data_IF_520823540512
#
_entry.id   IF_520823540512
#
_cell.length_a   1.000
_cell.length_b   1.000
_cell.length_c   1.000
_cell.angle_alpha   90.00
_cell.angle_beta   90.00
_cell.angle_gamma   90.00
#
_symmetry.space_group_name_H-M   'P 1'
#
loop_
_entity.id
_entity.type
_entity.pdbx_description
1 polymer ?
#
# COMPACT_ATOMS: atom_id res chain seq x y z
N UNK A 1 -12.17 12.68 12.72
CA UNK A 1 -10.93 12.89 13.32
C UNK A 1 -9.62 12.27 13.07
N UNK A 2 -9.10 13.06 11.76
CA UNK A 2 -7.61 12.70 11.37
C UNK A 2 -6.77 13.08 12.16
N UNK A 3 -6.35 12.03 12.84
CA UNK A 3 -4.94 11.61 13.31
C UNK A 3 -4.54 11.28 11.84
N UNK A 4 -3.26 12.58 11.79
CA UNK A 4 -2.44 12.77 10.33
C UNK A 4 -1.27 11.85 11.21
N UNK A 5 -1.88 10.89 10.60
CA UNK A 5 -0.32 9.43 10.75
C UNK A 5 0.77 10.65 9.53
N UNK A 6 1.82 10.29 10.52
CA UNK A 6 3.06 11.36 9.56
C UNK A 6 3.57 9.37 8.62
N UNK A 7 3.10 10.10 7.69
CA UNK A 7 3.71 8.73 6.30
C UNK A 7 4.42 9.27 6.19
N UNK A 8 5.83 8.66 5.83
CA UNK A 8 6.52 8.40 4.90
C UNK A 8 6.67 8.36 3.23
N UNK A 9 6.73 9.91 2.60
CA UNK A 9 6.53 9.89 1.16
C UNK A 9 7.33 8.72 0.57
N UNK A 10 6.46 7.74 -0.36
CA UNK A 10 7.24 6.72 -1.17
C UNK A 10 8.14 7.29 -2.56
N UNK A 11 8.43 8.09 -2.41
CA UNK A 11 9.28 8.87 -3.74
C UNK A 11 10.36 8.95 -2.73
N UNK A 12 10.43 9.30 -1.41
CA UNK A 12 11.85 9.34 -0.48
C UNK A 12 12.16 7.86 -0.40
N UNK A 13 11.73 7.04 -0.56
CA UNK A 13 12.75 5.63 0.09
C UNK A 13 13.31 5.23 -1.29
N UNK A 14 14.67 5.90 -0.67
CA UNK A 14 16.13 5.70 -1.63
C UNK A 14 16.11 3.98 -1.75
N UNK A 15 16.22 3.58 -3.39
CA UNK A 15 16.73 2.29 -3.63
C UNK A 15 15.87 1.46 -3.95
N UNK A 16 16.21 0.14 -3.66
CA UNK A 16 14.49 -1.00 -3.38
C UNK A 16 13.92 -1.13 -4.42
N UNK A 17 14.40 -1.02 -5.72
CA UNK A 17 13.53 -0.49 -6.88
C UNK A 17 12.78 -1.57 -7.29
N UNK A 18 13.50 -3.01 -7.15
CA UNK A 18 12.51 -3.90 -7.25
C UNK A 18 10.89 -3.96 -6.55
N UNK A 19 11.49 -3.82 -5.04
CA UNK A 19 10.47 -3.65 -4.31
C UNK A 19 9.31 -2.72 -4.55
N UNK A 20 9.85 -1.11 -4.95
CA UNK A 20 8.97 -0.20 -5.46
C UNK A 20 8.17 -0.36 -6.78
N UNK A 21 8.86 -0.70 -7.52
CA UNK A 21 8.18 -1.62 -8.98
C UNK A 21 7.03 -2.37 -8.65
N UNK A 22 7.56 -3.44 -8.09
CA UNK A 22 6.28 -4.42 -7.64
C UNK A 22 5.05 -3.97 -7.22
N UNK A 23 5.34 -3.14 -6.21
CA UNK A 23 4.25 -2.71 -5.44
C UNK A 23 3.05 -1.68 -6.02
N UNK A 24 4.14 -0.85 -7.44
CA UNK A 24 3.45 -0.10 -8.44
C UNK A 24 2.78 -0.94 -9.52
N UNK A 25 2.88 -2.07 -9.86
CA UNK A 25 3.01 -2.85 -10.74
C UNK A 25 1.29 -3.36 -10.21
N UNK A 26 1.18 -3.95 -9.07
CA UNK A 26 0.32 -4.45 -8.23
C UNK A 26 -1.20 -3.65 -8.17
N UNK A 27 -0.70 -2.24 -7.92
CA UNK A 27 -1.13 -1.28 -7.82
C UNK A 27 -2.11 -0.97 -9.25
N UNK A 28 -1.08 -1.11 -10.52
CA UNK A 28 -2.08 -0.85 -11.86
C UNK A 28 -2.68 -1.93 -12.49
N UNK A 29 -2.72 -3.46 -12.09
CA UNK A 29 -3.02 -4.25 -11.84
C UNK A 29 -3.38 -5.17 -10.94
N UNK A 30 -4.79 -5.20 -10.54
CA UNK A 30 -5.16 -5.77 -9.50
C UNK A 30 -4.98 -7.32 -9.82
N UNK A 31 -5.00 -8.30 -11.25
CA UNK A 31 -4.89 -9.47 -11.25
C UNK A 31 -3.49 -10.02 -11.31
N UNK A 32 -2.70 -8.98 -10.74
CA UNK A 32 -1.67 -9.68 -9.96
C UNK A 32 -2.08 -9.98 -8.74
N UNK A 33 -2.00 -11.01 -8.22
CA UNK A 33 -2.32 -11.37 -6.94
C UNK A 33 -1.78 -11.21 -5.79
N UNK A 34 -0.78 -10.24 -5.78
CA UNK A 34 -0.39 -9.75 -4.83
C UNK A 34 0.78 -9.67 -4.61
N UNK A 35 2.19 -8.79 -3.44
CA UNK A 35 3.98 -8.72 -3.85
C UNK A 35 4.48 -9.70 -2.30
N UNK A 36 5.11 -10.26 -2.16
CA UNK A 36 5.82 -11.05 -1.31
C UNK A 36 7.03 -10.05 -1.49
N UNK A 37 6.84 -9.27 -0.55
CA UNK A 37 8.93 -8.86 0.31
C UNK A 37 9.57 -9.71 1.53
N UNK A 38 10.79 -10.31 0.63
CA UNK A 38 11.31 -10.27 1.49
C UNK A 38 12.60 -9.40 2.64
N UNK A 39 12.70 -9.62 3.08
CA UNK A 39 14.21 -8.83 3.76
C UNK A 39 14.14 -8.58 5.18
N UNK A 40 15.45 -8.22 5.95
CA UNK A 40 15.43 -7.94 6.98
C UNK A 40 15.06 -7.25 7.86
N UNK A 41 14.53 -7.38 9.39
CA UNK A 41 13.89 -5.80 10.33
C UNK A 41 14.35 -4.09 9.48
N UNK A 42 13.76 -3.44 9.77
CA UNK A 42 14.54 -2.28 9.68
C UNK A 42 14.57 -1.40 8.32
N UNK A 43 14.15 -2.36 6.96
CA UNK A 43 14.34 -2.64 5.81
C UNK A 43 13.58 -1.44 5.03
N UNK A 44 12.29 -0.84 5.91
CA UNK A 44 11.07 -0.09 5.77
C UNK A 44 10.31 -0.87 4.98
N UNK A 45 10.34 -1.87 4.43
CA UNK A 45 8.87 -2.66 3.90
C UNK A 45 7.26 -2.51 3.68
N UNK A 46 7.24 -2.37 5.60
CA UNK A 46 5.94 -1.90 6.30
C UNK A 46 5.59 -0.38 6.04
N UNK A 47 6.73 0.17 5.66
CA UNK A 47 6.52 1.75 5.61
C UNK A 47 6.43 1.94 4.05
N UNK A 48 7.09 1.28 3.12
CA UNK A 48 6.96 1.19 1.81
C UNK A 48 5.54 0.80 1.10
N UNK A 49 4.46 -0.09 2.20
CA UNK A 49 3.25 -0.34 1.75
C UNK A 49 1.97 0.90 2.20
N UNK A 50 2.59 0.98 3.63
CA UNK A 50 1.87 2.26 3.71
C UNK A 50 1.55 3.43 3.21
N UNK A 51 3.05 3.91 2.98
CA UNK A 51 3.21 5.19 1.87
C UNK A 51 2.96 5.11 0.64
N UNK A 52 2.13 3.54 -0.42
CA UNK A 52 1.76 3.84 -1.57
C UNK A 52 0.42 3.72 -1.23
N UNK A 53 0.14 3.13 -0.03
CA UNK A 53 -1.72 2.89 -0.11
C UNK A 53 -2.12 4.31 0.54
N UNK A 54 -1.38 5.41 0.77
CA UNK A 54 -1.46 7.12 0.87
C UNK A 54 -1.42 7.54 -0.24
N UNK A 55 -1.27 6.96 -1.49
CA UNK A 55 -1.12 7.81 -2.32
C UNK A 55 -2.03 7.03 -3.36
N UNK A 56 -2.84 6.47 -3.38
CA UNK A 56 -4.32 5.67 -3.39
C UNK A 56 -5.57 6.27 -3.12
N UNK A 57 -6.49 6.45 -4.19
CA UNK A 57 -7.49 6.94 -3.99
C UNK A 57 -8.28 6.31 -3.11
N UNK A 58 -9.24 6.77 -1.81
CA UNK A 58 -9.75 6.16 -1.43
C UNK A 58 -10.89 5.27 -1.65
N UNK A 59 -11.40 4.10 -1.51
CA UNK A 59 -12.04 2.71 -1.91
C UNK A 59 -14.05 2.94 -1.06
N UNK A 60 -14.86 2.71 -1.62
CA UNK A 60 -15.99 2.60 -1.10
C UNK A 60 -16.22 1.19 -1.09
N UNK A 61 -16.33 1.24 0.39
CA UNK A 61 -16.25 0.56 1.54
C UNK A 61 -17.69 0.02 2.22
N UNK A 62 -18.66 -1.23 2.55
CA UNK A 62 -19.27 -0.82 3.44
C UNK A 62 -19.18 -0.44 4.64
N UNK A 63 -19.92 0.20 5.34
CA UNK A 63 -20.06 0.56 6.68
C UNK A 63 -19.92 -0.57 7.83
N UNK A 64 -18.96 -0.80 8.49
CA UNK A 64 -18.56 -1.72 9.63
C UNK A 64 -18.13 -2.88 9.21
N UNK A 65 -17.50 -3.16 7.73
CA UNK A 65 -17.09 -4.25 7.34
C UNK A 65 -15.81 -4.53 7.26
N UNK A 66 -14.99 -5.45 8.34
CA UNK A 66 -13.61 -5.74 8.83
C UNK A 66 -12.94 -6.08 7.63
N UNK A 67 -13.45 -6.41 6.32
CA UNK A 67 -13.37 -6.87 4.88
C UNK A 67 -12.93 -6.25 3.80
N UNK A 68 -13.82 -4.77 4.24
CA UNK A 68 -13.37 -3.75 3.01
C UNK A 68 -13.91 -3.81 1.80
N UNK A 69 -15.08 -4.61 2.38
CA UNK A 69 -16.21 -5.11 1.04
C UNK A 69 -16.67 -4.16 0.35
N UNK A 70 -16.64 -4.49 -1.40
CA UNK A 70 -17.38 -3.33 -2.02
C UNK A 70 -18.60 -3.25 -1.95
N UNK A 71 -19.21 -1.96 -1.63
CA UNK A 71 -20.58 -2.10 -1.56
C UNK A 71 -21.62 -2.49 -2.27
N UNK A 72 -21.05 -2.46 -3.67
CA UNK A 72 -21.81 -3.24 -5.38
C UNK A 72 -21.93 -4.88 -5.24
N UNK A 73 -21.46 -5.49 -4.45
CA UNK A 73 -20.73 -6.79 -4.42
C UNK A 73 -21.16 -8.04 -3.79
#
# INVERSE_FOLDING_TARGET
>A
MSCRSIIFPFTAIVGQERMKKGLVLNAINPGLSGVLIRGEKGTAKSTAARALASLLPEIEVVADCPFSCHPQR
#
